data_IF_350649975021
#
_entry.id   IF_350649975021
#
_cell.length_a   1.000
_cell.length_b   1.000
_cell.length_c   1.000
_cell.angle_alpha   90.00
_cell.angle_beta   90.00
_cell.angle_gamma   90.00
#
_symmetry.space_group_name_H-M   'P 1'
#
loop_
_entity.id
_entity.type
_entity.pdbx_description
1 polymer ?
#
# COMPACT_ATOMS: atom_id res chain seq x y z
N UNK A 1 3.62 -20.20 -7.55
CA UNK A 1 3.15 -21.51 -6.31
C UNK A 1 3.52 -20.58 -5.19
N UNK A 2 3.36 -20.56 -3.81
CA UNK A 2 1.78 -20.88 -3.29
C UNK A 2 1.15 -19.42 -3.11
N UNK A 3 0.00 -19.12 -2.84
CA UNK A 3 -0.64 -18.35 -1.98
C UNK A 3 -0.98 -19.01 -0.91
N UNK A 4 0.16 -18.74 0.27
CA UNK A 4 -0.42 -19.30 1.61
C UNK A 4 0.17 -18.07 2.60
N UNK A 5 -0.63 -17.00 1.90
CA UNK A 5 -1.12 -16.04 3.03
C UNK A 5 -2.21 -16.53 3.60
N UNK A 6 -1.35 -16.72 5.06
CA UNK A 6 -2.86 -16.92 6.17
C UNK A 6 -3.89 -16.13 6.03
N UNK A 7 -4.90 -16.62 6.28
CA UNK A 7 -5.99 -15.88 6.91
C UNK A 7 -5.80 -15.56 7.95
N UNK A 8 -4.86 -14.91 8.60
CA UNK A 8 -4.77 -14.53 9.85
C UNK A 8 -4.07 -13.15 10.03
N UNK A 9 -3.70 -12.46 9.47
CA UNK A 9 -3.17 -11.58 9.53
C UNK A 9 -3.82 -10.26 9.05
N UNK A 10 -5.44 -10.52 8.59
CA UNK A 10 -6.17 -9.43 8.09
C UNK A 10 -7.05 -8.39 9.39
N UNK A 11 -6.93 -7.47 9.85
CA UNK A 11 -7.14 -6.66 10.88
C UNK A 11 -8.55 -5.67 11.08
N UNK A 12 -9.55 -5.96 11.58
CA UNK A 12 -11.35 -5.78 11.14
C UNK A 12 -10.61 -4.23 11.25
N UNK A 13 -11.43 -3.33 10.77
CA UNK A 13 -11.01 -1.69 10.83
C UNK A 13 -12.45 -1.62 10.40
N UNK A 14 -12.60 0.11 10.84
CA UNK A 14 -14.13 0.83 10.32
C UNK A 14 -13.67 2.23 9.59
N UNK A 15 -14.00 2.61 8.19
CA UNK A 15 -13.69 3.59 7.51
C UNK A 15 -15.13 4.01 7.11
N UNK A 16 -15.15 5.38 6.91
CA UNK A 16 -16.41 6.29 5.85
C UNK A 16 -15.65 7.05 4.96
N UNK A 17 -16.17 6.58 3.66
CA UNK A 17 -15.84 6.85 2.89
C UNK A 17 -16.79 7.93 2.15
N UNK A 18 -18.10 8.48 3.11
CA UNK A 18 -18.73 9.60 2.81
C UNK A 18 -19.45 9.50 4.28
N UNK A 19 -19.76 11.33 4.39
CA UNK A 19 -20.65 11.53 5.56
C UNK A 19 -21.08 10.83 6.61
N UNK A 20 -21.07 9.92 7.37
CA UNK A 20 -22.06 9.22 7.94
C UNK A 20 -22.36 7.69 7.68
N UNK A 21 -21.77 7.15 6.89
CA UNK A 21 -21.80 6.20 5.86
C UNK A 21 -20.02 5.31 6.42
N UNK A 22 -20.05 4.98 7.86
CA UNK A 22 -19.40 4.21 8.16
C UNK A 22 -19.58 2.54 8.19
N UNK A 23 -18.59 1.72 7.39
CA UNK A 23 -18.40 0.17 6.65
C UNK A 23 -17.30 -0.18 7.58
N UNK A 24 -17.40 -1.47 8.13
CA UNK A 24 -16.75 -2.80 8.53
C UNK A 24 -15.86 -3.31 7.68
N UNK A 25 -14.64 -3.53 7.43
CA UNK A 25 -13.62 -3.79 6.40
C UNK A 25 -12.74 -4.59 6.76
N UNK A 26 -12.06 -5.76 6.84
CA UNK A 26 -11.00 -6.40 6.68
C UNK A 26 -10.07 -5.78 5.89
N UNK A 27 -8.98 -5.05 6.89
CA UNK A 27 -7.88 -4.37 6.26
C UNK A 27 -6.37 -5.28 6.41
N UNK A 28 -5.91 -5.27 5.38
CA UNK A 28 -4.66 -6.04 5.09
C UNK A 28 -3.92 -5.07 3.71
N UNK A 29 -2.48 -5.27 4.33
CA UNK A 29 -1.11 -4.81 3.51
C UNK A 29 -0.31 -5.71 2.93
N UNK A 30 -0.32 -5.58 1.89
CA UNK A 30 0.82 -6.89 1.06
C UNK A 30 1.56 -6.74 0.15
N UNK A 31 2.57 -6.62 -0.68
CA UNK A 31 3.40 -6.58 -1.10
C UNK A 31 4.12 -8.03 -1.97
N UNK A 32 3.96 -7.81 -3.64
CA UNK A 32 4.75 -9.02 -4.26
C UNK A 32 5.99 -7.94 -5.42
N UNK A 33 7.16 -8.58 -5.23
CA UNK A 33 7.89 -7.81 -5.69
C UNK A 33 8.03 -6.78 -5.73
N UNK A 34 8.16 -5.89 -6.69
CA UNK A 34 8.54 -4.20 -6.32
C UNK A 34 7.07 -3.70 -6.40
N UNK A 35 5.91 -4.18 -6.14
CA UNK A 35 4.46 -3.61 -6.22
C UNK A 35 4.10 -4.34 -4.84
N UNK A 36 2.85 -3.01 -4.00
CA UNK A 36 2.44 -3.27 -3.25
C UNK A 36 1.25 -2.78 -2.68
N UNK A 37 0.21 -3.14 -1.84
CA UNK A 37 -1.15 -2.84 -1.97
C UNK A 37 -1.31 -2.55 -0.57
N UNK A 38 -2.32 -1.93 -0.09
CA UNK A 38 -3.55 -1.72 1.05
C UNK A 38 -4.54 -2.15 0.30
N UNK A 39 -5.38 -3.39 1.21
CA UNK A 39 -6.53 -3.84 0.48
C UNK A 39 -7.50 -3.20 2.14
N UNK A 40 -8.43 -3.35 1.31
CA UNK A 40 -9.77 -3.11 2.20
C UNK A 40 -10.86 -4.08 1.45
N UNK A 41 -11.10 -5.22 2.44
CA UNK A 41 -12.24 -6.58 1.88
C UNK A 41 -13.09 -6.18 3.24
N UNK A 42 -14.82 -6.85 2.18
CA UNK A 42 -15.49 -6.54 3.05
C UNK A 42 -15.13 -7.99 4.82
N UNK A 43 -16.00 -7.18 5.59
CA UNK A 43 -15.73 -8.47 6.76
C UNK A 43 -17.09 -9.51 6.22
N UNK A 44 -18.19 -8.84 6.35
CA UNK A 44 -18.78 -9.93 6.15
C UNK A 44 -19.74 -10.38 4.70
N UNK A 45 -19.04 -11.91 4.33
CA UNK A 45 -19.42 -11.45 2.91
C UNK A 45 -20.72 -12.34 2.92
N UNK A 46 -21.43 -11.32 1.98
CA UNK A 46 -22.91 -12.15 1.90
C UNK A 46 -22.96 -13.19 0.74
N UNK A 47 -22.07 -14.03 0.67
CA UNK A 47 -21.83 -15.16 -0.23
C UNK A 47 -20.30 -16.27 0.48
N UNK A 48 -21.13 -17.23 0.78
CA UNK A 48 -20.12 -18.50 0.99
C UNK A 48 -19.20 -18.69 0.01
N UNK A 49 -17.78 -18.63 0.67
CA UNK A 49 -16.34 -18.60 -0.38
C UNK A 49 -16.07 -17.04 -1.25
N UNK A 50 -17.42 -16.09 -1.16
CA UNK A 50 -17.14 -14.90 -1.86
C UNK A 50 -16.93 -13.82 -0.93
N UNK A 51 -15.55 -13.08 -0.78
CA UNK A 51 -15.14 -12.05 -0.41
C UNK A 51 -15.03 -10.48 -1.34
N UNK A 52 -15.62 -9.38 -1.22
CA UNK A 52 -15.78 -8.21 -2.12
C UNK A 52 -14.04 -7.40 -1.41
N UNK A 53 -13.37 -7.41 -2.21
CA UNK A 53 -12.48 -6.05 -2.28
C UNK A 53 -13.06 -5.15 -2.89
N UNK A 54 -13.77 -3.65 -1.49
CA UNK A 54 -13.81 -2.35 -2.20
C UNK A 54 -12.92 -1.42 -2.38
N UNK A 55 -11.52 -1.07 -1.95
CA UNK A 55 -10.59 -0.88 -2.29
C UNK A 55 -9.42 -1.16 -1.90
N UNK A 56 -8.51 -0.61 -3.34
CA UNK A 56 -7.24 -0.77 -2.97
C UNK A 56 -6.53 0.18 -3.20
N UNK A 57 -5.34 0.25 -2.72
CA UNK A 57 -4.77 1.68 -2.17
C UNK A 57 -3.12 1.18 -2.82
N UNK A 58 -2.19 1.84 -3.30
CA UNK A 58 -1.10 1.78 -3.11
C UNK A 58 -0.22 1.63 -2.53
N UNK A 59 0.86 0.47 -1.88
CA UNK A 59 1.51 0.62 -0.10
C UNK A 59 2.69 1.96 -0.77
N UNK A 60 3.15 2.29 -1.95
CA UNK A 60 4.54 3.00 -2.19
C UNK A 60 3.97 4.51 -2.04
N UNK A 61 4.45 4.99 -1.31
CA UNK A 61 4.34 6.48 -1.01
C UNK A 61 3.21 6.90 0.05
N UNK A 62 2.48 5.28 0.90
CA UNK A 62 1.71 5.59 1.77
C UNK A 62 2.65 6.35 3.07
N UNK A 63 1.89 7.11 4.05
CA UNK A 63 2.51 7.82 5.21
C UNK A 63 1.55 7.14 6.41
N UNK A 64 1.80 6.07 7.11
CA UNK A 64 0.74 5.43 7.97
C UNK A 64 1.15 6.46 8.98
N UNK A 65 0.51 6.83 10.26
CA UNK A 65 0.65 7.33 11.45
C UNK A 65 -0.72 7.10 11.64
N UNK A 66 0.04 6.77 13.35
CA UNK A 66 -1.28 6.90 14.39
C UNK A 66 -1.73 8.30 14.64
N UNK A 67 -3.26 8.39 15.34
CA UNK A 67 -3.39 9.68 15.60
C UNK A 67 -3.24 9.87 17.04
N UNK A 68 -2.83 11.08 17.66
CA UNK A 68 -2.51 11.96 18.38
C UNK A 68 -3.43 11.94 19.84
N UNK A 69 -4.54 12.05 19.37
CA UNK A 69 -6.14 12.04 20.23
C UNK A 69 -6.24 10.52 20.31
N UNK A 70 -6.73 9.64 19.31
CA UNK A 70 -7.17 8.46 19.04
C UNK A 70 -6.63 7.63 18.63
N UNK A 71 -5.74 6.81 20.08
CA UNK A 71 -4.53 5.55 19.33
C UNK A 71 -5.27 4.31 18.48
N UNK A 72 -6.50 4.49 18.15
CA UNK A 72 -6.63 3.36 17.59
C UNK A 72 -6.98 3.69 16.13
N UNK A 73 -6.75 5.22 15.89
CA UNK A 73 -7.28 5.57 14.43
C UNK A 73 -6.12 5.85 13.76
N UNK A 74 -5.72 5.17 12.66
CA UNK A 74 -4.32 5.33 11.54
C UNK A 74 -4.84 5.88 10.42
N UNK A 75 -4.09 7.16 9.99
CA UNK A 75 -4.21 7.93 9.24
C UNK A 75 -3.19 7.41 7.82
N UNK A 76 -3.77 7.59 6.94
CA UNK A 76 -3.49 6.88 5.93
C UNK A 76 -3.43 7.96 4.95
N UNK A 77 -1.95 8.50 3.98
CA UNK A 77 -2.12 9.15 3.00
C UNK A 77 -2.30 8.71 1.96
N UNK A 78 -2.90 7.92 1.06
CA UNK A 78 -2.89 7.60 -0.44
C UNK A 78 -2.57 8.40 -1.30
N UNK A 79 -1.31 8.39 -2.04
CA UNK A 79 -0.99 9.33 -3.55
C UNK A 79 -1.55 8.60 -4.50
N UNK A 80 -2.02 9.30 -5.41
CA UNK A 80 -2.66 8.78 -6.66
C UNK A 80 -1.55 8.12 -7.28
N UNK A 81 -1.67 6.60 -8.03
CA UNK A 81 -0.18 6.33 -8.78
C UNK A 81 -0.69 6.85 -10.18
N UNK A 82 -0.87 8.28 -10.13
CA UNK A 82 -0.20 9.13 -11.55
C UNK A 82 1.24 9.48 -11.11
N UNK A 83 1.95 8.54 -11.46
CA UNK A 83 3.16 8.68 -11.64
C UNK A 83 2.81 9.52 -13.24
N UNK A 84 3.23 10.85 -13.76
CA UNK A 84 3.17 11.91 -14.97
C UNK A 84 3.72 11.52 -16.05
N UNK A 85 4.31 9.78 -16.44
CA UNK A 85 5.08 9.74 -17.10
C UNK A 85 5.19 8.63 -18.16
N UNK A 86 4.10 7.66 -17.70
CA UNK A 86 4.20 6.96 -18.93
C UNK A 86 2.44 6.52 -19.37
N UNK A 87 2.53 7.26 -20.70
CA UNK A 87 1.33 7.10 -20.99
C UNK A 87 1.78 5.78 -22.11
N UNK A 88 2.51 4.69 -21.51
CA UNK A 88 2.48 3.48 -23.01
C UNK A 88 1.66 2.03 -22.70
N UNK A 89 0.27 1.59 -23.12
CA UNK A 89 0.32 0.28 -23.23
C UNK A 89 -0.29 -0.21 -21.85
N UNK A 90 -1.58 -0.28 -21.17
CA UNK A 90 -2.77 -1.31 -21.51
C UNK A 90 -3.59 -0.69 -20.56
N UNK A 91 -4.51 -0.78 -21.25
CA UNK A 91 -6.43 -0.65 -20.21
C UNK A 91 -6.74 0.10 -19.69
N UNK A 92 -7.34 1.26 -20.26
CA UNK A 92 -8.76 2.24 -19.69
C UNK A 92 -9.12 1.02 -18.41
N UNK A 93 -8.38 1.09 -17.69
CA UNK A 93 -9.49 1.63 -16.16
C UNK A 93 -9.42 2.57 -15.76
N UNK A 94 -10.56 3.70 -15.71
CA UNK A 94 -11.38 4.20 -15.47
C UNK A 94 -11.59 3.99 -13.93
N UNK A 95 -10.15 3.89 -13.25
CA UNK A 95 -10.15 4.26 -11.99
C UNK A 95 -10.68 5.29 -11.54
N UNK A 96 -11.88 5.36 -11.28
CA UNK A 96 -12.26 6.86 -10.47
C UNK A 96 -11.20 7.60 -9.78
N UNK A 97 -10.61 8.41 -10.21
CA UNK A 97 -9.35 9.20 -9.84
C UNK A 97 -9.86 9.23 -7.68
N UNK A 98 -9.32 8.21 -7.32
CA UNK A 98 -9.43 8.33 -5.50
C UNK A 98 -8.66 9.23 -5.39
N UNK A 99 -9.29 10.00 -4.95
CA UNK A 99 -8.98 11.94 -4.94
C UNK A 99 -7.96 11.21 -3.50
N UNK A 100 -6.70 12.09 -4.04
CA UNK A 100 -5.41 12.54 -2.89
C UNK A 100 -5.71 11.68 -1.54
N UNK A 101 -5.97 10.48 -0.85
CA UNK A 101 -6.56 9.70 -0.23
C UNK A 101 -6.29 9.94 1.23
N UNK A 102 -6.96 11.02 2.11
CA UNK A 102 -6.28 10.37 3.49
C UNK A 102 -7.80 10.17 3.77
N UNK A 103 -7.59 8.82 4.34
CA UNK A 103 -8.03 8.18 4.99
C UNK A 103 -8.28 7.95 5.90
N UNK A 104 -8.69 7.51 7.15
CA UNK A 104 -8.45 6.81 8.92
C UNK A 104 -9.77 6.06 8.80
N UNK A 105 -8.36 5.40 9.58
CA UNK A 105 -8.88 3.85 9.47
C UNK A 105 -9.26 3.31 11.06
N UNK A 106 -10.51 3.55 11.64
CA UNK A 106 -10.57 3.11 13.22
C UNK A 106 -10.48 1.47 13.18
N UNK A 107 -9.72 1.09 14.39
CA UNK A 107 -9.65 -0.29 14.79
C UNK A 107 -10.34 -0.25 16.34
N UNK A 108 -10.51 -1.55 17.04
CA UNK A 108 -11.19 -2.19 17.99
C UNK A 108 -9.97 -1.81 19.16
N UNK A 109 -9.13 -1.41 19.06
CA UNK A 109 -8.44 -1.87 20.31
C UNK A 109 -6.85 -0.99 19.83
N UNK A 110 -6.02 0.04 20.32
CA UNK A 110 -4.93 0.18 20.00
C UNK A 110 -3.47 -1.02 19.55
N UNK A 111 -4.11 -2.15 20.01
CA UNK A 111 -2.81 -2.89 19.85
C UNK A 111 -3.32 -3.33 17.78
N UNK A 112 -4.77 -3.89 17.63
CA UNK A 112 -4.68 -3.50 16.39
C UNK A 112 -4.22 -2.93 15.55
N UNK A 113 -4.81 -1.49 16.01
CA UNK A 113 -3.96 -0.03 14.77
C UNK A 113 -2.65 -0.42 14.96
N UNK A 114 -1.61 -0.73 15.95
CA UNK A 114 -0.25 -0.63 16.20
C UNK A 114 0.07 -1.79 14.99
N UNK A 115 -0.65 -3.12 14.96
CA UNK A 115 -0.14 -4.12 13.79
C UNK A 115 -0.81 -4.24 12.69
N UNK A 116 -1.83 -3.22 12.25
CA UNK A 116 -1.99 -2.72 11.01
C UNK A 116 -0.42 -1.81 10.83
N UNK A 117 -0.59 -0.89 11.28
CA UNK A 117 0.90 0.05 11.11
C UNK A 117 1.82 -0.77 11.09
N UNK A 118 2.46 -1.95 11.49
CA UNK A 118 3.49 -2.39 11.20
C UNK A 118 3.52 -3.25 10.33
N UNK A 119 2.62 -4.07 9.67
CA UNK A 119 2.02 -4.77 8.66
C UNK A 119 2.34 -3.63 7.69
N UNK A 120 2.22 -2.04 7.68
CA UNK A 120 2.49 -1.51 6.76
C UNK A 120 3.75 -1.38 6.29
N UNK A 121 4.35 -1.03 7.55
CA UNK A 121 5.78 -1.06 7.43
C UNK A 121 6.66 -1.91 6.92
N UNK A 122 6.25 -2.92 7.39
CA UNK A 122 7.27 -4.21 7.09
C UNK A 122 6.97 -4.58 5.67
N UNK A 123 6.04 -4.45 4.90
CA UNK A 123 5.87 -4.61 3.75
C UNK A 123 6.17 -3.25 2.95
N UNK A 124 6.24 -2.49 3.03
CA UNK A 124 6.89 -1.07 2.24
C UNK A 124 8.51 -0.98 2.01
N UNK A 125 8.79 -1.93 3.22
CA UNK A 125 10.54 -2.32 3.34
C UNK A 125 10.78 -3.48 2.65
N UNK A 126 9.93 -4.57 2.61
CA UNK A 126 9.83 -5.48 1.84
C UNK A 126 9.90 -5.27 0.18
N UNK A 127 8.71 -4.35 0.04
CA UNK A 127 9.07 -3.25 -1.16
C UNK A 127 10.28 -3.22 -1.74
N UNK A 128 10.58 -1.77 -0.96
CA UNK A 128 11.37 -1.31 -1.05
C UNK A 128 12.66 -2.02 -1.03
N UNK A 129 13.24 -2.83 -0.46
CA UNK A 129 14.50 -3.86 -0.60
C UNK A 129 14.45 -4.24 -2.18
N UNK A 130 13.41 -4.95 -2.69
CA UNK A 130 13.05 -5.40 -4.03
C UNK A 130 13.61 -4.38 -5.10
N UNK A 131 12.75 -3.40 -4.88
CA UNK A 131 13.14 -2.13 -5.66
C UNK A 131 14.78 -1.76 -6.09
N UNK A 132 15.50 -1.53 -4.32
CA UNK A 132 16.80 -1.60 -4.50
C UNK A 132 17.54 -2.88 -5.26
N UNK A 133 17.40 -3.76 -4.65
CA UNK A 133 18.34 -5.15 -5.30
C UNK A 133 18.08 -4.68 -6.49
N UNK A 134 16.93 -4.79 -7.51
CA UNK A 134 16.70 -4.52 -8.87
C UNK A 134 17.25 -3.44 -9.47
N UNK A 135 17.42 -1.91 -8.99
CA UNK A 135 17.99 -0.78 -9.07
C UNK A 135 19.36 -1.10 -9.30
N UNK A 136 19.99 -1.56 -8.19
CA UNK A 136 21.36 -1.66 -7.88
C UNK A 136 22.47 -1.91 -9.17
N UNK A 137 22.30 -3.40 -9.70
CA UNK A 137 23.18 -2.72 -11.08
C UNK A 137 23.39 -1.80 -11.89
N UNK A 138 22.17 -1.06 -12.42
CA UNK A 138 22.16 0.10 -12.97
C UNK A 138 22.48 1.34 -12.21
N UNK A 139 22.68 1.55 -11.17
CA UNK A 139 23.21 2.67 -10.19
C UNK A 139 24.79 2.38 -10.59
N UNK A 140 25.14 1.25 -9.91
CA UNK A 140 26.82 0.18 -9.94
C UNK A 140 27.40 0.85 -11.23
N UNK A 141 26.39 0.58 -12.60
CA UNK A 141 26.97 0.80 -13.70
C UNK A 141 27.49 2.36 -13.93
N UNK A 142 26.16 3.04 -13.44
CA UNK A 142 26.36 4.75 -13.92
C UNK A 142 27.45 5.00 -13.08
N UNK A 143 27.97 4.59 -11.81
CA UNK A 143 29.20 5.40 -10.95
C UNK A 143 30.12 4.90 -11.76
N UNK A 144 29.91 3.79 -12.76
CA UNK A 144 31.61 2.69 -13.58
C UNK A 144 31.89 3.99 -14.55
N UNK A 145 30.53 4.19 -14.89
CA UNK A 145 30.53 5.24 -16.54
C UNK A 145 31.55 6.69 -16.16
N UNK A 146 30.34 7.46 -14.74
CA UNK A 146 31.25 8.25 -14.32
C UNK A 146 32.90 8.54 -14.41
N UNK A 147 33.42 7.88 -13.61
CA UNK A 147 35.05 7.47 -13.02
C UNK A 147 35.38 6.72 -14.20
N UNK A 148 35.01 6.58 -15.69
CA UNK A 148 35.86 6.12 -16.50
C UNK A 148 35.98 7.08 -18.05
N UNK A 149 35.47 8.41 -17.35
CA UNK A 149 35.84 9.70 -18.17
C UNK A 149 37.26 10.34 -18.03
N UNK A 150 38.37 9.61 -19.19
CA UNK A 150 39.24 10.59 -19.26
C UNK A 150 39.54 11.81 -19.44
N UNK A 151 40.41 12.61 -18.40
CA UNK A 151 40.77 13.86 -18.69
C UNK A 151 41.28 14.10 -20.32
N UNK A 152 40.88 14.71 -21.11
CA UNK A 152 41.42 15.39 -22.46
C UNK A 152 42.13 16.37 -22.25
N UNK A 153 43.46 16.39 -22.02
CA UNK A 153 44.26 17.48 -21.96
C UNK A 153 44.37 18.15 -23.65
#
# INVERSE_FOLDING_TARGET
>A
MCWLAHSVDAVPCRIAFERGKERHFCFLAISMGTSGWIVLAEELPLKPHYGAVRVVAPLAGCKPRIDDKHPRWLHLRIRPSTIPFIDAAHGKAKTKALVDGRWTLAFRDEESCKSALSMILEEANLQGNEVERRLKPLLDLERNLYCSAPETE
#
